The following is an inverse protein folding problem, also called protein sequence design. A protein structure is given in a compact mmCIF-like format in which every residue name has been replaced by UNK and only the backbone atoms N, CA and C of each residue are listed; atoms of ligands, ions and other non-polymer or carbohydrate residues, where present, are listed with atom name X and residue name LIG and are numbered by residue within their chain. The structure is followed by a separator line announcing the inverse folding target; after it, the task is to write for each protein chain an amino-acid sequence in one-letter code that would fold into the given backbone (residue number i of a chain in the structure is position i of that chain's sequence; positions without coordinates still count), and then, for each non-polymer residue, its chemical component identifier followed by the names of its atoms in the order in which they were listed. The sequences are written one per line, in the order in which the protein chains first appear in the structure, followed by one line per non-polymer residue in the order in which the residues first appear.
data_IF_630965314603
#
_entry.id   IF_630965314603
#
_cell.length_a   1.000
_cell.length_b   1.000
_cell.length_c   1.000
_cell.angle_alpha   90.00
_cell.angle_beta   90.00
_cell.angle_gamma   90.00
#
_symmetry.space_group_name_H-M   'P 1'
#
loop_
_entity.id
_entity.type
_entity.pdbx_description
1 polymer ?
#
# COMPACT_ATOMS: atom_id res chain seq x y z
N UNK A 1 5.04 8.06 -14.61
CA UNK A 1 3.98 7.22 -14.72
C UNK A 1 2.18 7.88 -14.90
N UNK A 2 1.53 7.20 -15.83
CA UNK A 2 0.76 7.99 -15.89
C UNK A 2 -0.23 8.36 -14.61
N UNK A 3 -1.27 8.94 -15.07
CA UNK A 3 -2.19 9.16 -13.53
C UNK A 3 -1.65 9.97 -12.17
N UNK A 4 0.04 10.20 -12.23
CA UNK A 4 0.67 10.42 -11.23
C UNK A 4 1.57 11.39 -11.28
N UNK A 5 1.87 12.25 -10.06
CA UNK A 5 2.51 13.49 -10.51
C UNK A 5 1.95 14.52 -11.08
N UNK A 6 2.86 14.95 -12.15
CA UNK A 6 2.47 15.69 -13.60
C UNK A 6 1.68 15.64 -14.55
N UNK A 7 1.81 13.65 -14.47
CA UNK A 7 0.83 13.64 -15.87
C UNK A 7 -0.66 14.01 -15.56
N UNK A 8 -0.92 14.18 -17.00
CA UNK A 8 -2.94 14.62 -16.92
C UNK A 8 -3.50 13.72 -17.70
N UNK A 9 -5.05 13.24 -17.55
CA UNK A 9 -5.35 13.53 -16.37
C UNK A 9 -4.33 12.61 -14.96
N UNK A 10 -4.83 13.20 -13.92
CA UNK A 10 -4.32 13.04 -12.29
C UNK A 10 -5.04 12.05 -12.12
N UNK A 11 -5.21 10.59 -11.40
CA UNK A 11 -6.10 10.23 -10.56
C UNK A 11 -6.50 10.67 -9.05
N UNK A 12 -7.97 10.62 -9.02
CA UNK A 12 -7.69 10.65 -7.59
C UNK A 12 -8.96 10.29 -7.88
N UNK A 13 -9.28 9.82 -6.31
CA UNK A 13 -10.72 9.09 -5.50
C UNK A 13 -11.52 10.11 -4.57
N UNK A 14 -10.93 11.32 -4.14
CA UNK A 14 -11.10 12.18 -3.85
C UNK A 14 -11.32 13.81 -4.62
N UNK A 15 -12.84 14.03 -3.97
CA UNK A 15 -13.19 15.17 -4.74
C UNK A 15 -12.19 16.41 -4.36
N UNK A 16 -11.83 16.40 -2.95
CA UNK A 16 -10.88 17.29 -2.22
C UNK A 16 -9.85 16.68 -1.87
N UNK A 17 -9.08 17.28 -1.07
CA UNK A 17 -8.09 17.36 -0.41
C UNK A 17 -8.35 16.73 1.37
N UNK A 18 -8.99 18.02 1.63
CA UNK A 18 -9.73 18.04 3.03
C UNK A 18 -10.73 16.23 2.76
N UNK A 19 -11.13 16.06 2.31
CA UNK A 19 -12.40 14.87 1.78
C UNK A 19 -10.92 13.66 2.26
N UNK A 20 -9.99 14.18 1.46
CA UNK A 20 -8.77 12.24 1.67
C UNK A 20 -8.51 12.68 3.25
N UNK A 21 -8.10 13.85 3.79
CA UNK A 21 -7.76 14.16 4.70
C UNK A 21 -8.46 13.50 5.59
N UNK A 22 -10.11 13.87 5.47
CA UNK A 22 -10.83 13.31 6.83
C UNK A 22 -10.90 11.77 6.54
N UNK A 23 -11.06 11.04 5.36
CA UNK A 23 -10.99 9.71 4.89
C UNK A 23 -10.19 8.97 6.07
N UNK A 24 -8.48 9.09 5.40
CA UNK A 24 -6.96 8.83 6.32
C UNK A 24 -7.35 9.28 7.71
N UNK A 25 -7.81 10.02 8.22
CA UNK A 25 -8.25 9.93 9.93
C UNK A 25 -9.45 8.95 10.84
N UNK A 26 -10.35 8.44 9.31
CA UNK A 26 -11.03 7.34 10.05
C UNK A 26 -10.35 6.01 9.70
N UNK A 27 -9.45 5.93 9.30
CA UNK A 27 -8.73 4.92 9.40
C UNK A 27 -9.02 3.50 10.89
N UNK A 28 -9.57 2.36 10.51
CA UNK A 28 -9.92 1.61 11.17
C UNK A 28 -8.67 0.49 11.75
N UNK A 29 -8.44 -0.12 12.71
CA UNK A 29 -7.69 -1.19 13.13
C UNK A 29 -7.39 -1.86 11.66
N UNK A 30 -5.88 -2.54 11.79
CA UNK A 30 -5.56 -3.24 11.06
C UNK A 30 -6.01 -4.96 10.88
N UNK A 31 -5.99 -5.47 9.85
CA UNK A 31 -6.87 -6.89 9.62
C UNK A 31 -5.62 -7.75 10.77
N UNK A 32 -6.65 -8.13 11.34
CA UNK A 32 -6.11 -9.08 12.56
C UNK A 32 -6.02 -8.50 14.11
N UNK A 33 -6.21 -7.49 14.13
CA UNK A 33 -6.19 -6.75 15.24
C UNK A 33 -7.63 -7.07 16.14
N UNK A 34 -9.00 -7.25 15.73
CA UNK A 34 -9.50 -7.99 16.50
C UNK A 34 -10.69 -8.44 15.72
N UNK A 35 -12.11 -9.50 15.92
CA UNK A 35 -12.62 -9.62 15.10
C UNK A 35 -13.80 -8.67 14.48
N UNK A 36 -14.13 -7.55 14.74
CA UNK A 36 -14.37 -6.39 14.11
C UNK A 36 -13.78 -5.13 13.20
N UNK A 37 -12.34 -5.48 12.86
CA UNK A 37 -11.74 -5.13 11.84
C UNK A 37 -12.02 -5.32 10.86
N UNK A 38 -12.04 -6.72 10.36
CA UNK A 38 -12.40 -7.15 9.21
C UNK A 38 -13.73 -5.97 8.50
N UNK A 39 -14.86 -6.45 9.26
CA UNK A 39 -16.00 -5.78 8.81
C UNK A 39 -16.24 -4.24 8.46
N UNK A 40 -15.35 -3.84 9.38
CA UNK A 40 -14.74 -1.93 9.65
C UNK A 40 -13.72 -1.66 8.24
N UNK A 41 -12.58 -2.54 7.84
CA UNK A 41 -12.28 -2.54 6.63
C UNK A 41 -12.68 -3.11 5.77
N UNK A 42 -13.49 -3.65 5.56
CA UNK A 42 -14.10 -3.64 4.28
C UNK A 42 -15.50 -2.88 4.05
N UNK A 43 -16.39 -2.68 4.75
CA UNK A 43 -16.85 -1.21 4.45
C UNK A 43 -16.25 -0.03 4.03
N UNK A 44 -15.11 -0.20 4.47
CA UNK A 44 -14.23 1.70 4.39
C UNK A 44 -13.80 0.96 2.52
N UNK A 45 -13.07 -0.13 2.51
CA UNK A 45 -12.88 -0.47 1.10
C UNK A 45 -14.25 -0.50 0.37
N UNK A 46 -15.42 -0.72 0.68
CA UNK A 46 -15.98 -0.24 -0.29
C UNK A 46 -16.75 1.48 -0.58
N UNK A 47 -16.22 2.16 0.54
CA UNK A 47 -16.28 3.59 0.39
C UNK A 47 -15.30 4.10 -0.27
N UNK A 48 -14.59 3.90 -0.33
CA UNK A 48 -13.22 4.30 -1.15
C UNK A 48 -13.19 3.36 -2.40
N UNK A 49 -13.92 2.68 -2.77
CA UNK A 49 -14.31 2.01 -4.34
C UNK A 49 -15.22 2.88 -4.98
N UNK A 50 -16.40 3.67 -4.05
CA UNK A 50 -17.21 4.34 -4.39
C UNK A 50 -16.71 5.66 -5.33
N UNK A 51 -15.96 5.98 -4.21
CA UNK A 51 -14.74 7.22 -4.54
C UNK A 51 -14.22 7.55 -5.41
N UNK A 52 -13.30 6.39 -5.53
CA UNK A 52 -12.44 6.22 -6.52
C UNK A 52 -13.39 5.87 -7.96
N UNK A 53 -14.14 5.37 -8.49
CA UNK A 53 -14.96 4.64 -9.47
C UNK A 53 -15.90 6.18 -9.92
N UNK A 54 -16.73 7.09 -8.67
CA UNK A 54 -17.03 8.62 -9.35
C UNK A 54 -16.22 9.70 -10.11
N UNK A 55 -15.17 9.74 -9.17
CA UNK A 55 -13.65 10.67 -9.70
C UNK A 55 -12.75 10.38 -10.49
N UNK A 56 -12.37 8.88 -10.58
CA UNK A 56 -11.23 8.64 -11.44
C UNK A 56 -11.42 7.20 -12.43
N UNK A 57 -12.50 6.52 -13.02
CA UNK A 57 -12.56 5.01 -13.30
C UNK A 57 -12.28 5.51 -14.84
N UNK A 58 -11.84 6.29 -15.22
CA UNK A 58 -11.99 6.46 -16.96
C UNK A 58 -10.08 6.28 -16.46
N UNK A 59 -9.22 7.21 -15.96
CA UNK A 59 -7.93 6.82 -15.56
C UNK A 59 -7.12 6.03 -15.10
N UNK A 60 -8.20 5.14 -14.13
CA UNK A 60 -7.30 4.48 -13.31
C UNK A 60 -7.45 3.28 -14.23
N UNK A 61 -7.97 2.49 -14.89
CA UNK A 61 -8.14 1.53 -15.93
C UNK A 61 -7.08 1.05 -16.68
N UNK A 62 -6.41 2.75 -16.84
CA UNK A 62 -4.99 2.47 -17.44
C UNK A 62 -3.64 2.44 -16.79
N UNK A 63 -4.14 2.70 -15.33
CA UNK A 63 -2.84 2.75 -14.68
C UNK A 63 -1.85 1.59 -14.09
N UNK A 64 -2.27 0.30 -14.85
CA UNK A 64 -1.37 -0.94 -15.05
C UNK A 64 0.17 -0.61 -15.27
N UNK A 65 1.22 -1.34 -15.00
CA UNK A 65 2.21 -1.54 -15.21
C UNK A 65 2.75 -1.56 -16.43
N UNK A 66 1.67 -2.29 -17.41
CA UNK A 66 1.41 -2.88 -18.89
C UNK A 66 1.80 -1.68 -19.52
N UNK A 67 0.55 -0.60 -19.45
CA UNK A 67 0.30 0.60 -19.75
C UNK A 67 1.38 1.47 -19.16
N UNK A 68 2.22 1.42 -18.39
CA UNK A 68 3.17 2.32 -17.62
C UNK A 68 4.85 1.76 -18.73
N UNK A 69 4.26 0.73 -19.12
CA UNK A 69 5.16 0.06 -19.58
C UNK A 69 5.60 0.72 -21.07
N UNK A 70 4.10 0.50 -22.18
CA UNK A 70 4.26 1.35 -23.22
C UNK A 70 4.04 2.58 -22.88
N UNK A 71 4.26 3.00 -22.20
CA UNK A 71 4.57 5.35 -21.97
C UNK A 71 6.32 4.96 -22.11
N UNK A 72 6.99 4.36 -21.23
CA UNK A 72 8.06 4.08 -21.04
C UNK A 72 9.41 3.50 -22.66
N UNK A 73 8.08 2.84 -23.41
CA UNK A 73 8.43 2.67 -24.90
C UNK A 73 8.41 4.01 -25.56
N UNK A 74 7.43 4.13 -25.24
CA UNK A 74 7.31 5.90 -26.43
C UNK A 74 8.17 6.79 -26.20
N UNK A 75 8.14 7.27 -24.70
CA UNK A 75 9.09 8.14 -24.58
C UNK A 75 10.71 7.77 -24.87
N UNK A 76 11.72 6.55 -24.73
CA UNK A 76 12.23 6.07 -25.45
C UNK A 76 12.47 6.58 -26.95
N UNK A 77 11.13 5.99 -27.78
CA UNK A 77 10.87 6.34 -29.46
C UNK A 77 11.27 7.78 -29.39
N UNK A 78 10.65 8.96 -28.31
CA UNK A 78 10.29 10.31 -29.11
C UNK A 78 11.88 11.26 -28.59
N UNK A 79 12.51 10.14 -27.58
CA UNK A 79 14.35 10.73 -27.54
C UNK A 79 14.98 10.27 -28.32
N UNK A 80 14.63 9.63 -29.45
CA UNK A 80 15.28 9.21 -30.40
C UNK A 80 16.39 7.98 -30.19
N UNK A 81 16.12 7.26 -29.13
CA UNK A 81 16.94 6.23 -28.52
C UNK A 81 16.24 5.08 -28.70
N UNK A 82 17.45 4.20 -29.14
CA UNK A 82 16.91 2.71 -29.94
C UNK A 82 17.06 1.66 -28.53
N UNK A 83 17.70 2.36 -27.44
CA UNK A 83 18.22 1.41 -26.15
C UNK A 83 17.62 2.08 -24.96
N UNK A 84 17.15 1.50 -23.86
CA UNK A 84 16.92 1.69 -22.70
C UNK A 84 17.64 1.14 -21.77
N UNK A 85 18.21 1.83 -20.87
CA UNK A 85 18.73 1.57 -19.14
C UNK A 85 17.51 1.70 -18.50
N UNK A 86 17.24 1.01 -17.53
CA UNK A 86 16.47 1.43 -16.51
C UNK A 86 16.97 0.59 -15.04
N UNK A 87 16.46 1.47 -14.34
CA UNK A 87 16.89 0.74 -12.96
C UNK A 87 15.49 1.02 -11.89
N UNK A 88 15.20 -0.01 -11.51
CA UNK A 88 13.78 -0.01 -10.91
C UNK A 88 14.02 -0.80 -9.56
N UNK A 89 13.56 0.21 -8.37
CA UNK A 89 13.55 0.09 -6.72
C UNK A 89 12.39 -0.49 -6.85
N UNK A 90 11.82 -1.34 -5.67
CA UNK A 90 10.58 -1.57 -5.49
C UNK A 90 9.57 -1.99 -6.40
N UNK A 91 8.23 -1.45 -6.80
CA UNK A 91 7.50 -2.14 -7.64
C UNK A 91 8.18 -1.48 -9.34
N UNK A 92 9.06 -0.09 -9.09
CA UNK A 92 9.37 -0.48 -10.42
C UNK A 92 10.76 -1.21 -10.79
N UNK A 93 10.71 -2.67 -9.96
CA UNK A 93 11.49 -3.82 -10.41
C UNK A 93 10.22 -4.57 -11.34
N UNK A 94 8.74 -4.30 -10.95
CA UNK A 94 8.13 -5.40 -11.82
C UNK A 94 7.98 -4.19 -13.24
N UNK A 95 7.91 -3.03 -12.92
CA UNK A 95 7.65 -2.54 -14.49
C UNK A 95 9.19 -2.43 -15.56
N UNK A 96 10.30 -2.96 -14.83
CA UNK A 96 11.34 -3.05 -15.73
C UNK A 96 10.75 -4.75 -16.15
N UNK A 97 10.78 -5.39 -15.51
CA UNK A 97 10.31 -7.01 -15.79
C UNK A 97 9.56 -7.09 -16.78
N UNK A 98 8.46 -6.18 -16.48
CA UNK A 98 7.31 -5.94 -18.00
C UNK A 98 8.39 -5.84 -18.73
N UNK A 99 8.82 -4.43 -19.06
CA UNK A 99 9.33 -3.74 -20.38
C UNK A 99 10.26 -4.85 -21.01
N UNK A 100 11.06 -5.70 -19.93
CA UNK A 100 11.83 -5.97 -20.75
C UNK A 100 11.09 -7.61 -21.54
N UNK A 101 10.20 -7.94 -21.09
CA UNK A 101 9.03 -8.61 -21.87
C UNK A 101 8.36 -8.36 -22.93
N UNK A 102 8.00 -7.51 -22.67
CA UNK A 102 6.95 -7.38 -23.93
C UNK A 102 7.54 -6.10 -25.23
N UNK A 103 8.55 -5.34 -24.89
CA UNK A 103 9.69 -5.18 -25.78
C UNK A 103 11.02 -4.85 -25.33
N UNK A 104 11.69 -6.81 -25.72
CA UNK A 104 12.49 -6.90 -25.77
C UNK A 104 14.28 -5.96 -26.05
N UNK A 105 13.66 -5.32 -27.54
CA UNK A 105 14.43 -5.43 -28.32
C UNK A 105 15.14 -3.80 -27.53
N UNK A 106 14.35 -2.97 -27.07
CA UNK A 106 14.95 -1.87 -26.37
C UNK A 106 15.48 -1.61 -25.37
N UNK A 107 16.10 -3.33 -24.51
CA UNK A 107 16.57 -3.29 -22.98
C UNK A 107 18.15 -3.41 -23.86
N UNK A 108 18.47 -2.56 -23.32
CA UNK A 108 20.27 -2.52 -22.58
C UNK A 108 20.68 -2.85 -21.29
N UNK A 109 20.44 -2.00 -20.51
CA UNK A 109 20.78 -2.65 -18.82
C UNK A 109 19.70 -2.37 -17.73
N UNK A 110 19.20 -3.42 -17.34
CA UNK A 110 18.30 -3.34 -16.26
C UNK A 110 18.31 -3.52 -14.47
N UNK A 111 18.91 -3.05 -13.84
CA UNK A 111 19.15 -2.77 -12.32
C UNK A 111 17.91 -3.55 -11.62
N UNK A 112 17.37 -4.58 -10.90
CA UNK A 112 16.25 -4.62 -9.93
C UNK A 112 17.13 -4.55 -8.34
N UNK A 113 16.97 -3.94 -7.21
CA UNK A 113 17.25 -3.79 -6.33
C UNK A 113 16.87 -4.56 -5.31
N UNK A 114 17.21 -5.58 -4.41
CA UNK A 114 16.60 -6.40 -3.48
C UNK A 114 17.76 -7.11 -2.15
N UNK A 115 17.37 -6.66 -1.27
CA UNK A 115 18.77 -7.11 -0.25
C UNK A 115 17.99 -8.57 0.59
N UNK A 116 18.97 -9.61 0.97
CA UNK A 116 18.69 -10.20 1.46
C UNK A 116 19.77 -10.59 2.86
N UNK A 117 19.54 -10.62 4.04
CA UNK A 117 20.06 -11.77 4.64
C UNK A 117 19.04 -12.13 6.26
N UNK A 118 19.50 -13.15 7.68
CA UNK A 118 18.91 -13.85 8.09
C UNK A 118 18.36 -13.49 9.07
N UNK A 119 17.28 -13.83 10.10
CA UNK A 119 16.12 -12.99 10.65
C UNK A 119 15.85 -13.75 11.78
N UNK A 120 16.31 -14.92 12.26
CA UNK A 120 15.64 -15.46 13.04
C UNK A 120 15.51 -15.93 14.82
N UNK A 121 16.63 -14.61 15.35
CA UNK A 121 16.53 -13.98 16.66
C UNK A 121 16.14 -12.72 16.49
N UNK A 122 15.59 -11.86 15.72
CA UNK A 122 14.90 -10.56 15.40
C UNK A 122 13.86 -10.90 15.70
N UNK A 123 12.84 -12.00 14.87
CA UNK A 123 11.78 -12.02 15.25
C UNK A 123 11.15 -12.77 16.08
N UNK A 124 12.04 -13.74 17.11
CA UNK A 124 11.55 -13.76 18.56
C UNK A 124 11.37 -12.85 19.18
N UNK A 125 12.18 -11.90 19.22
CA UNK A 125 12.54 -10.36 20.10
C UNK A 125 10.85 -10.18 19.44
N UNK A 126 10.79 -9.87 18.35
CA UNK A 126 9.43 -9.19 17.46
C UNK A 126 8.33 -9.44 18.10
N UNK A 127 7.93 -11.05 18.02
CA UNK A 127 6.74 -11.13 18.06
C UNK A 127 6.55 -11.41 19.75
N UNK A 128 7.43 -11.05 20.73
CA UNK A 128 7.23 -10.96 21.81
C UNK A 128 6.68 -9.32 22.49
N UNK A 129 7.12 -8.69 21.47
CA UNK A 129 6.50 -7.30 21.07
C UNK A 129 5.20 -7.04 21.14
N UNK A 130 5.03 -7.82 19.40
CA UNK A 130 3.62 -7.64 19.05
C UNK A 130 2.61 -8.56 19.93
N UNK A 131 2.94 -9.41 20.52
CA UNK A 131 2.01 -10.13 21.67
C UNK A 131 1.57 -9.33 22.74
N UNK A 132 2.53 -8.44 23.14
CA UNK A 132 2.26 -7.60 24.17
C UNK A 132 1.50 -6.27 23.96
N UNK A 133 1.83 -5.62 22.82
CA UNK A 133 1.05 -4.38 21.49
C UNK A 133 -0.86 -4.84 21.92
N UNK A 134 -0.72 -6.15 21.43
CA UNK A 134 -2.17 -6.95 21.24
C UNK A 134 -2.69 -6.38 22.36
N UNK A 135 -2.41 -6.77 23.86
CA UNK A 135 -2.88 -6.35 25.25
C UNK A 135 -2.69 -5.47 25.62
N UNK A 136 -1.66 -4.73 25.48
CA UNK A 136 -1.64 -3.74 26.34
C UNK A 136 -1.01 -2.25 25.30
N UNK A 137 -1.80 -2.02 24.86
CA UNK A 137 -2.07 -0.40 24.21
C UNK A 137 -0.85 0.86 24.65
N UNK A 138 -0.18 1.12 23.91
CA UNK A 138 0.91 2.45 24.89
C UNK A 138 0.38 4.04 25.16
N UNK A 139 0.12 4.40 25.88
CA UNK A 139 -0.53 5.86 25.98
C UNK A 139 0.47 6.94 25.46
N UNK A 140 0.67 7.34 24.58
CA UNK A 140 1.33 8.13 23.66
C UNK A 140 0.69 10.17 24.53
N UNK A 141 2.17 10.71 24.86
CA UNK A 141 1.51 11.73 25.10
C UNK A 141 1.27 13.12 24.46
N UNK A 142 0.45 13.78 24.97
CA UNK A 142 -0.16 14.79 24.33
C UNK A 142 -0.86 14.15 22.74
N UNK A 143 -1.53 13.06 22.73
CA UNK A 143 -2.60 12.80 21.61
C UNK A 143 -3.64 11.60 22.47
N UNK A 144 -4.68 11.74 21.98
CA UNK A 144 -5.60 10.34 22.40
C UNK A 144 -5.53 8.90 21.36
N UNK A 145 -4.94 9.16 21.05
CA UNK A 145 -4.14 8.19 20.10
C UNK A 145 -3.62 7.18 20.91
N UNK A 146 -3.10 6.00 20.75
CA UNK A 146 -2.69 4.75 21.22
C UNK A 146 -1.88 4.28 20.27
N UNK A 147 -0.85 3.80 20.56
CA UNK A 147 0.60 3.27 20.08
C UNK A 147 0.13 1.64 20.41
N UNK A 148 -0.54 0.53 19.53
CA UNK A 148 -0.86 -0.37 19.39
C UNK A 148 -0.15 -0.74 18.35
N UNK A 149 -0.80 -2.56 18.45
CA UNK A 149 -0.14 -3.10 17.40
C UNK A 149 -0.15 -2.99 15.91
N UNK A 150 -1.14 -2.34 15.82
CA UNK A 150 -1.83 -1.80 14.23
C UNK A 150 -0.75 -0.87 13.98
N UNK A 151 -0.55 0.46 15.53
CA UNK A 151 0.19 1.78 14.97
C UNK A 151 2.01 1.18 14.76
N UNK A 152 2.26 0.01 15.62
CA UNK A 152 3.51 -0.51 15.27
C UNK A 152 4.15 -0.80 13.93
N UNK A 153 2.86 -1.85 13.05
CA UNK A 153 3.35 -2.40 11.88
C UNK A 153 3.06 -1.27 10.69
N UNK A 154 2.11 -0.32 10.86
CA UNK A 154 2.11 0.71 10.18
C UNK A 154 3.79 1.33 9.87
N UNK A 155 4.40 1.86 10.99
CA UNK A 155 5.45 2.31 11.07
C UNK A 155 6.97 1.25 11.07
N UNK A 156 6.88 0.10 11.35
CA UNK A 156 7.66 -1.14 10.66
C UNK A 156 7.76 -0.94 8.76
N UNK A 157 6.44 -1.03 8.45
CA UNK A 157 6.26 -0.56 6.93
C UNK A 157 7.69 0.67 6.46
N UNK A 158 7.03 1.51 7.37
CA UNK A 158 8.06 2.87 7.24
C UNK A 158 9.02 2.44 6.83
N UNK A 159 10.15 2.04 7.86
CA UNK A 159 11.19 2.07 8.71
C UNK A 159 11.68 1.11 7.76
N UNK A 160 10.79 0.00 7.02
CA UNK A 160 12.13 -0.97 6.25
C UNK A 160 12.19 -0.64 4.98
N UNK A 161 11.49 0.76 4.92
CA UNK A 161 11.25 1.26 3.04
C UNK A 161 13.29 2.15 3.12
N UNK A 162 13.76 2.56 4.51
CA UNK A 162 15.04 3.11 3.73
C UNK A 162 15.72 2.86 5.80
N UNK A 163 17.27 2.77 5.44
CA UNK A 163 18.20 2.65 6.54
C UNK A 163 18.05 3.86 7.56
N UNK A 164 17.76 5.11 7.02
CA UNK A 164 17.96 6.22 7.92
C UNK A 164 16.50 6.01 8.77
N UNK A 165 16.10 5.39 8.53
CA UNK A 165 14.93 5.07 10.05
C UNK A 165 15.27 4.59 11.08
N UNK A 166 16.26 3.30 10.48
CA UNK A 166 16.77 1.93 11.48
C UNK A 166 17.07 2.61 12.87
N UNK A 167 17.71 3.98 13.30
CA UNK A 167 17.20 3.79 14.33
C UNK A 167 16.51 4.85 15.13
N UNK A 168 15.50 4.94 14.35
CA UNK A 168 14.43 5.60 14.97
C UNK A 168 13.39 4.37 15.36
N UNK A 169 13.27 3.14 14.94
CA UNK A 169 12.91 1.87 14.63
C UNK A 169 13.63 1.34 15.95
N UNK A 170 14.75 1.11 15.78
CA UNK A 170 15.73 0.92 17.56
C UNK A 170 15.01 1.21 18.86
N UNK A 171 14.86 2.78 18.69
CA UNK A 171 14.54 3.67 19.64
C UNK A 171 12.80 3.52 20.44
N UNK A 172 11.83 3.31 19.30
CA UNK A 172 10.58 2.74 19.31
C UNK A 172 10.76 1.72 19.17
N UNK A 173 11.42 0.38 19.23
CA UNK A 173 11.00 -0.81 19.83
C UNK A 173 11.80 -0.94 21.03
N UNK A 174 12.68 -0.19 21.99
CA UNK A 174 13.23 -0.19 22.81
C UNK A 174 12.27 0.14 24.28
N UNK A 175 11.50 1.17 23.34
CA UNK A 175 10.57 1.64 24.38
C UNK A 175 9.40 0.53 24.53
N UNK A 176 8.63 0.52 23.53
CA UNK A 176 7.93 -1.11 23.54
C UNK A 176 8.43 -1.98 24.54
N UNK A 177 9.66 -2.55 24.50
CA UNK A 177 10.56 -3.62 25.56
C UNK A 177 10.39 -3.06 26.68
N UNK A 178 10.36 -1.64 27.05
CA UNK A 178 10.39 -1.26 28.12
C UNK A 178 8.86 -0.72 28.87
N UNK A 179 7.70 -0.90 28.13
CA UNK A 179 6.72 -0.89 28.66
C UNK A 179 6.01 0.55 28.34
N UNK A 180 6.56 1.56 27.87
CA UNK A 180 6.21 2.89 28.03
C UNK A 180 6.47 3.62 26.79
N UNK A 181 5.52 4.42 26.31
CA UNK A 181 5.44 5.53 25.13
C UNK A 181 6.30 6.97 25.30
N UNK A 182 7.68 6.66 24.74
CA UNK A 182 8.74 8.28 25.61
C UNK A 182 8.41 8.70 24.17
N UNK A 183 9.68 9.29 24.03
CA UNK A 183 10.29 10.80 23.08
C UNK A 183 10.27 9.98 22.07
N UNK A 184 10.83 8.59 21.44
CA UNK A 184 10.63 8.06 19.73
C UNK A 184 9.11 7.55 20.06
N UNK A 185 8.22 6.83 20.40
CA UNK A 185 6.59 6.47 20.14
C UNK A 185 6.43 8.03 19.98
N UNK A 186 6.50 9.09 20.58
CA UNK A 186 5.89 9.97 20.38
C UNK A 186 5.92 10.84 19.02
N UNK A 187 7.76 10.88 18.80
CA UNK A 187 7.75 11.28 17.43
C UNK A 187 6.96 10.57 16.28
N UNK A 188 7.04 9.53 16.22
CA UNK A 188 6.54 8.69 15.42
C UNK A 188 5.03 8.86 15.42
N UNK A 189 4.36 8.91 16.32
CA UNK A 189 3.02 9.14 16.60
C UNK A 189 2.29 10.93 15.89
N UNK A 190 3.44 11.51 15.95
CA UNK A 190 3.61 12.85 15.93
C UNK A 190 3.76 13.24 14.17
N UNK A 191 4.76 12.35 13.55
CA UNK A 191 5.35 13.05 12.37
C UNK A 191 4.85 11.94 11.86
N UNK A 192 4.86 10.79 11.73
CA UNK A 192 4.49 9.48 11.17
C UNK A 192 3.27 8.74 10.88
N UNK A 193 2.82 8.63 12.09
CA UNK A 193 1.14 7.68 12.09
C UNK A 193 0.24 8.98 12.19
N UNK A 194 0.09 9.89 12.98
CA UNK A 194 -1.27 10.45 13.09
C UNK A 194 -0.95 12.12 12.58
N UNK A 195 0.33 12.08 11.89
CA UNK A 195 0.42 13.71 11.11
C UNK A 195 -0.87 14.15 10.45
N UNK A 196 -1.61 15.31 10.24
CA UNK A 196 -2.57 15.19 9.00
C UNK A 196 -1.39 16.21 7.96
N UNK A 197 -1.49 15.43 7.35
CA UNK A 197 -0.63 16.08 5.40
C UNK A 197 -0.79 17.43 5.22
N UNK A 198 0.50 17.76 5.21
CA UNK A 198 1.27 19.33 5.50
C UNK A 198 0.24 20.01 4.65
N UNK A 199 -0.13 21.24 5.41
CA UNK A 199 -0.77 22.41 4.41
C UNK A 199 -0.16 23.08 3.52
N UNK A 200 -0.15 22.99 2.52
CA UNK A 200 1.01 23.35 1.34
C UNK A 200 1.25 24.91 1.21
N UNK A 201 2.37 25.11 0.53
CA UNK A 201 2.14 25.11 -0.87
C UNK A 201 3.30 24.70 -1.85
N UNK A 202 2.85 24.44 -2.52
CA UNK A 202 3.78 23.31 -4.18
C UNK A 202 3.89 21.90 -3.64
N UNK A 203 3.47 20.87 -4.57
CA UNK A 203 4.17 19.88 -5.47
C UNK A 203 5.07 18.78 -4.02
N UNK A 204 4.07 18.14 -3.14
CA UNK A 204 4.40 17.19 -2.53
C UNK A 204 4.65 15.93 -3.78
N UNK A 205 5.96 15.28 -3.56
CA UNK A 205 6.47 14.12 -4.04
C UNK A 205 5.37 12.53 -3.27
N UNK A 206 4.84 12.64 -2.49
CA UNK A 206 4.20 12.21 -1.95
C UNK A 206 3.06 11.44 -2.96
N UNK A 207 3.39 9.89 -3.59
CA UNK A 207 2.21 9.15 -4.26
C UNK A 207 1.04 9.64 -3.39
N UNK A 208 -0.26 9.60 -3.70
CA UNK A 208 -1.33 10.14 -3.29
C UNK A 208 -1.49 8.00 -3.69
N UNK A 209 -1.76 7.60 -2.10
CA UNK A 209 -1.43 5.55 -2.05
C UNK A 209 -2.87 5.42 -3.07
N UNK A 210 -3.78 6.39 -3.39
CA UNK A 210 -5.10 5.91 -4.37
C UNK A 210 -4.21 5.63 -6.06
N UNK A 211 -2.98 6.31 -6.15
CA UNK A 211 -2.87 6.04 -7.65
C UNK A 211 -1.86 4.51 -7.10
N UNK A 212 -1.29 3.89 -6.77
CA UNK A 212 0.15 2.94 -5.95
C UNK A 212 -1.25 1.69 -6.17
N UNK A 213 -2.57 2.07 -5.58
CA UNK A 213 -3.46 1.27 -5.23
C UNK A 213 -4.43 0.82 -6.57
N UNK A 214 -4.42 1.62 -7.51
CA UNK A 214 -4.74 1.89 -8.80
C UNK A 214 -4.21 0.58 -9.65
N UNK A 215 -3.06 0.90 -9.65
CA UNK A 215 -2.12 0.37 -10.06
C UNK A 215 -1.82 -1.24 -9.80
N UNK A 216 -1.72 -1.42 -8.56
CA UNK A 216 -1.85 -2.76 -8.34
C UNK A 216 -2.95 -3.39 -8.72
N UNK A 217 -4.07 -2.81 -8.40
CA UNK A 217 -5.55 -3.42 -8.78
C UNK A 217 -5.85 -3.81 -9.88
N UNK A 218 -4.96 -3.30 -11.33
CA UNK A 218 -5.21 -3.24 -12.36
C UNK A 218 -3.77 -4.08 -12.75
N UNK A 219 -3.50 -4.34 -11.91
CA UNK A 219 -2.14 -5.51 -12.59
C UNK A 219 -2.62 -7.17 -11.58
N UNK A 220 -3.21 -6.80 -10.92
CA UNK A 220 -4.10 -7.90 -9.95
C UNK A 220 -4.85 -9.11 -11.25
N UNK A 221 -3.82 -9.68 -11.66
CA UNK A 221 -4.85 -10.55 -12.63
C UNK A 221 -5.75 -11.55 -11.58
N UNK A 222 -5.68 -11.82 -10.48
CA UNK A 222 -6.52 -12.90 -9.57
C UNK A 222 -7.09 -11.76 -8.19
N UNK A 223 -7.92 -11.53 -9.10
CA UNK A 223 -9.10 -11.12 -7.65
C UNK A 223 -9.90 -12.38 -7.01
N UNK A 224 -9.64 -12.11 -5.84
CA UNK A 224 -10.65 -13.43 -4.99
C UNK A 224 -12.03 -13.18 -5.45
N UNK A 225 -12.18 -14.28 -5.61
CA UNK A 225 -14.05 -14.69 -6.38
C UNK A 225 -14.81 -13.74 -5.59
N UNK A 226 -14.65 -13.27 -4.73
CA UNK A 226 -15.80 -12.30 -3.52
C UNK A 226 -16.12 -13.47 -2.64
N UNK A 227 -15.99 -14.40 -1.99
CA UNK A 227 -16.66 -14.91 -1.00
C UNK A 227 -15.20 -14.30 -0.02
N UNK A 228 -16.12 -14.53 1.52
CA UNK A 228 -15.03 -13.82 2.69
C UNK A 228 -14.33 -15.00 3.06
N UNK A 229 -14.60 -16.34 3.16
CA UNK A 229 -14.10 -17.61 3.41
C UNK A 229 -12.76 -17.57 2.78
N UNK A 230 -12.73 -17.27 1.28
CA UNK A 230 -11.56 -17.10 0.24
C UNK A 230 -10.24 -16.22 0.45
N UNK A 231 -11.22 -14.79 1.59
CA UNK A 231 -10.41 -14.00 1.70
C UNK A 231 -9.43 -14.16 3.16
N UNK A 232 -10.49 -14.82 4.29
CA UNK A 232 -9.99 -15.21 5.50
C UNK A 232 -8.84 -16.35 5.19
N UNK A 233 -9.17 -17.37 4.08
CA UNK A 233 -7.88 -18.07 3.71
C UNK A 233 -6.70 -17.71 3.37
N UNK A 234 -6.48 -16.90 2.47
CA UNK A 234 -5.50 -15.82 1.95
C UNK A 234 -5.54 -14.89 3.31
N UNK A 235 -5.67 -14.47 3.83
CA UNK A 235 -5.28 -13.58 5.20
C UNK A 235 -4.74 -14.31 6.42
N UNK A 236 -5.05 -15.93 6.37
CA UNK A 236 -4.04 -16.69 7.20
C UNK A 236 -2.87 -17.13 6.67
N UNK A 237 -3.26 -17.40 4.86
CA UNK A 237 -2.11 -17.94 4.47
C UNK A 237 -0.70 -16.40 4.64
N UNK A 238 -0.98 -15.88 4.45
CA UNK A 238 -0.25 -14.40 4.07
C UNK A 238 0.53 -14.27 5.27
N UNK A 239 -0.40 -14.28 7.03
CA UNK A 239 0.19 -14.40 8.16
C UNK A 239 0.69 -15.38 8.51
N UNK A 240 0.79 -16.64 8.13
CA UNK A 240 1.52 -17.50 8.18
C UNK A 240 2.83 -17.37 7.70
N UNK A 241 3.14 -17.07 6.34
CA UNK A 241 4.01 -16.54 5.59
C UNK A 241 5.02 -15.70 6.01
N UNK A 242 4.01 -14.43 6.25
CA UNK A 242 4.53 -12.70 6.69
C UNK A 242 4.08 -12.10 7.60
N UNK A 243 4.24 -12.45 9.08
CA UNK A 243 3.38 -12.07 9.55
C UNK A 243 2.96 -10.82 10.31
N UNK A 244 4.16 -10.19 10.12
CA UNK A 244 4.80 -8.41 10.37
C UNK A 244 4.15 -7.38 8.85
N UNK A 245 3.86 -8.21 8.35
CA UNK A 245 3.04 -7.64 6.95
C UNK A 245 2.31 -7.82 6.70
N UNK A 246 1.42 -9.01 6.66
CA UNK A 246 0.26 -9.67 6.51
C UNK A 246 -0.91 -8.68 6.40
N UNK A 247 -1.20 -8.48 7.23
CA UNK A 247 -2.82 -6.85 7.58
C UNK A 247 -2.53 -5.94 6.29
N UNK A 248 -1.37 -5.32 6.04
CA UNK A 248 -0.84 -4.25 5.13
C UNK A 248 -1.04 -5.01 3.74
N UNK A 249 -0.80 -5.69 3.66
CA UNK A 249 -0.38 -6.41 2.08
C UNK A 249 -2.06 -7.05 1.88
N UNK A 250 -3.46 -7.67 2.27
CA UNK A 250 -4.05 -8.41 2.37
C UNK A 250 -5.07 -7.79 2.23
N UNK A 251 -4.74 -6.30 2.65
CA UNK A 251 -6.13 -5.32 2.47
C UNK A 251 -5.85 -4.88 1.58
N UNK A 252 -5.35 -4.82 0.21
CA UNK A 252 -5.16 -4.75 -1.04
C UNK A 252 -5.92 -5.47 -1.75
N UNK A 253 -5.89 -6.89 -1.23
CA UNK A 253 -6.80 -7.69 -1.86
C UNK A 253 -8.15 -7.86 -1.43
N UNK A 254 -8.68 -7.00 -0.03
CA UNK A 254 -9.43 -6.67 0.10
C UNK A 254 -10.55 -5.25 -1.17
N UNK A 255 -9.62 -4.46 -1.08
CA UNK A 255 -9.67 -3.36 -1.87
C UNK A 255 -10.17 -2.92 -3.32
N UNK A 256 -9.16 -4.42 -4.07
CA UNK A 256 -8.93 -4.08 -5.00
C UNK A 256 -10.22 -4.51 -6.54
N UNK A 257 -11.17 -5.88 -5.27
CA UNK A 257 -12.65 -5.95 -6.25
C UNK A 257 -13.00 -5.10 -5.78
N UNK A 258 -13.61 -4.65 -4.98
CA UNK A 258 -14.36 -3.35 -4.39
C UNK A 258 -14.13 -2.32 -5.14
N UNK A 259 -12.92 -1.87 -5.81
CA UNK A 259 -12.92 -0.36 -6.76
C UNK A 259 -13.04 -1.08 -8.19
N UNK A 260 -12.71 -2.22 -8.35
CA UNK A 260 -12.75 -2.67 -10.04
C UNK A 260 -13.76 -3.79 -10.29
N UNK A 261 -14.34 -4.06 -8.99
CA UNK A 261 -16.15 -4.99 -9.44
C UNK A 261 -17.07 -4.27 -8.93
N UNK A 262 -17.33 -3.24 -8.94
CA UNK A 262 -18.43 -2.83 -7.75
C UNK A 262 -19.65 -3.20 -7.93
N UNK A 263 -20.31 -3.73 -8.91
CA UNK A 263 -21.77 -4.52 -9.17
C UNK A 263 -21.58 -5.76 -7.99
N UNK A 264 -21.92 -5.40 -7.06
CA UNK A 264 -22.35 -6.49 -6.12
C UNK A 264 -21.31 -7.69 -5.88
N UNK A 265 -20.32 -7.46 -5.05
CA UNK A 265 -19.02 -7.62 -4.87
C UNK A 265 -19.54 -9.38 -4.14
N UNK A 266 -20.64 -9.36 -2.88
CA UNK A 266 -21.18 -10.16 -2.19
C UNK A 266 -22.51 -11.07 -3.06
N UNK A 267 -23.51 -10.82 -3.58
CA UNK A 267 -24.48 -10.68 -4.45
C UNK A 267 -24.55 -11.69 -5.99
N UNK A 268 -23.93 -11.19 -6.49
CA UNK A 268 -24.05 -11.67 -7.85
C UNK A 268 -23.11 -12.57 -8.63
N UNK A 269 -21.67 -13.15 -7.83
CA UNK A 269 -20.51 -12.78 -8.84
C UNK A 269 -19.89 -12.05 -9.66
N UNK A 270 -18.95 -11.58 -9.41
CA UNK A 270 -18.26 -10.38 -10.51
C UNK A 270 -17.71 -11.42 -11.48
N UNK A 271 -18.48 -11.10 -12.87
CA UNK A 271 -18.63 -10.92 -14.00
C UNK A 271 -17.63 -9.68 -14.61
N UNK A 272 -16.33 -9.82 -13.86
CA UNK A 272 -15.64 -8.42 -14.19
C UNK A 272 -15.62 -8.06 -15.30
N UNK A 273 -14.96 -7.07 -15.93
CA UNK A 273 -15.33 -6.07 -17.68
C UNK A 273 -14.55 -6.81 -18.73
N UNK A 274 -13.65 -7.77 -18.11
CA UNK A 274 -12.58 -7.93 -18.93
C UNK A 274 -13.17 -8.83 -20.08
N UNK A 275 -14.18 -8.74 -20.83
CA UNK A 275 -15.13 -8.90 -21.50
C UNK A 275 -15.23 -8.43 -22.72
N UNK A 276 -14.04 -6.96 -23.16
CA UNK A 276 -13.90 -6.48 -23.88
C UNK A 276 -12.59 -6.08 -24.68
N UNK A 277 -11.68 -6.96 -23.79
CA UNK A 277 -10.44 -6.89 -24.17
C UNK A 277 -9.50 -8.01 -23.65
N UNK A 278 -9.73 -9.66 -24.79
CA UNK A 278 -9.12 -10.71 -25.34
C UNK A 278 -9.20 -10.32 -26.79
#
# INVERSE_FOLDING_TARGET
YRGWGWSTPAFRCFASEGENKQFALSEPQLLGADDAAYAAREKRAEELAKKCNKNGEDVGRFMGTYSSAVDHYVVVRTENRTKMGFWGVSSGAHLGQTIAQVYPEVVDKFLFDRPSTTTADLRSRYSALEAKLKTNALTVKGTDKKFDWSALHTFLTTALHGPGWFPVLGGVLSEVEAGGAGDWIGYVAASVLYHPPAPLPLLTEDAPFEEILAGVCTDERRHLKGNRDEFKSYFKSMTEAAPSVAAIFSEWRLVCPAVWCPAAFWLLGCTCLLRRFC
#
